data_IF_674336933502
#
_entry.id   IF_674336933502
#
_cell.length_a   1.000
_cell.length_b   1.000
_cell.length_c   1.000
_cell.angle_alpha   90.00
_cell.angle_beta   90.00
_cell.angle_gamma   90.00
#
_symmetry.space_group_name_H-M   'P 1'
#
loop_
_entity.id
_entity.type
_entity.pdbx_description
1 polymer ?
#
# COMPACT_ATOMS: atom_id res chain seq x y z
N UNK A 1 -44.93 26.45 8.77
CA UNK A 1 -43.43 26.64 8.73
C UNK A 1 -42.73 25.13 8.55
N UNK A 2 -41.91 25.18 7.28
CA UNK A 2 -40.90 24.32 7.49
C UNK A 2 -39.45 24.18 7.72
N UNK A 3 -38.86 23.13 8.20
CA UNK A 3 -37.39 23.51 8.36
C UNK A 3 -37.20 23.23 6.89
N UNK A 4 -35.83 24.14 6.18
CA UNK A 4 -34.85 23.76 5.55
C UNK A 4 -33.58 23.13 6.57
N UNK A 5 -33.24 22.42 6.35
CA UNK A 5 -32.46 21.74 7.06
C UNK A 5 -31.93 20.39 6.22
N UNK A 6 -31.70 20.10 5.06
CA UNK A 6 -31.50 19.00 4.50
C UNK A 6 -30.79 19.00 3.67
N UNK A 7 -30.84 20.25 2.56
CA UNK A 7 -30.29 20.35 1.06
C UNK A 7 -28.94 20.58 1.09
N UNK A 8 -27.99 21.15 2.14
CA UNK A 8 -26.15 21.23 2.48
C UNK A 8 -25.89 20.08 2.96
N UNK A 9 -26.20 18.96 3.57
CA UNK A 9 -25.55 18.39 4.24
C UNK A 9 -25.38 16.99 2.50
N UNK A 10 -26.84 16.90 2.20
CA UNK A 10 -26.74 15.72 0.78
C UNK A 10 -26.02 16.52 -0.13
N UNK A 11 -25.93 17.44 -0.24
CA UNK A 11 -24.65 18.54 -1.40
C UNK A 11 -23.12 18.07 -1.08
N UNK A 12 -23.12 18.13 0.19
CA UNK A 12 -21.57 17.91 0.72
C UNK A 12 -21.51 15.97 0.62
N UNK A 13 -22.51 15.34 0.99
CA UNK A 13 -22.21 14.05 0.53
C UNK A 13 -22.40 13.63 -1.57
N UNK A 14 -23.09 14.29 -2.19
CA UNK A 14 -23.11 14.01 -3.07
C UNK A 14 -21.29 14.76 -3.91
N UNK A 15 -20.80 15.36 -2.96
CA UNK A 15 -19.47 16.17 -3.73
C UNK A 15 -18.43 15.01 -3.26
N UNK A 16 -18.74 14.62 -1.74
CA UNK A 16 -17.74 13.44 -1.67
C UNK A 16 -17.67 12.28 -2.66
N UNK A 17 -19.14 11.95 -3.01
CA UNK A 17 -18.80 10.27 -4.01
C UNK A 17 -18.42 10.93 -5.37
N UNK A 18 -18.18 12.33 -5.54
CA UNK A 18 -18.05 12.50 -6.77
C UNK A 18 -16.32 12.74 -6.73
N UNK A 19 -16.10 13.10 -5.60
CA UNK A 19 -14.69 12.60 -5.54
C UNK A 19 -13.77 11.68 -5.17
N UNK A 20 -14.40 10.78 -4.47
CA UNK A 20 -14.59 9.42 -4.64
C UNK A 20 -14.40 8.73 -5.79
N UNK A 21 -15.38 8.74 -6.98
CA UNK A 21 -15.21 8.09 -7.81
C UNK A 21 -13.95 8.96 -9.00
N UNK A 22 -13.52 9.84 -8.67
CA UNK A 22 -12.85 10.71 -9.33
C UNK A 22 -11.23 9.96 -8.92
N UNK A 23 -11.10 9.77 -7.36
CA UNK A 23 -9.48 9.38 -6.73
C UNK A 23 -9.59 7.73 -7.33
N UNK A 24 -10.83 6.77 -7.31
CA UNK A 24 -10.88 5.79 -8.04
C UNK A 24 -10.75 5.82 -9.33
N UNK A 25 -10.89 6.68 -10.44
CA UNK A 25 -11.17 6.76 -11.54
C UNK A 25 -9.14 6.65 -11.84
N UNK A 26 -8.48 8.00 -11.27
CA UNK A 26 -7.44 8.21 -11.55
C UNK A 26 -5.95 6.84 -10.90
N UNK A 27 -6.70 6.30 -9.54
CA UNK A 27 -6.12 5.34 -9.06
C UNK A 27 -6.12 4.13 -10.08
N UNK A 28 -6.52 3.83 -10.89
CA UNK A 28 -6.99 2.74 -11.62
C UNK A 28 -5.93 2.85 -12.86
N UNK A 29 -6.25 4.20 -13.71
CA UNK A 29 -5.16 4.58 -14.53
C UNK A 29 -3.97 4.55 -14.45
N UNK A 30 -3.03 5.04 -12.91
CA UNK A 30 -2.04 5.10 -12.26
C UNK A 30 -1.42 3.63 -12.13
N UNK A 31 -2.84 2.75 -11.86
CA UNK A 31 -1.95 1.10 -11.20
C UNK A 31 -1.55 0.70 -12.98
N UNK A 32 -2.63 0.83 -14.29
CA UNK A 32 -2.23 0.07 -15.20
C UNK A 32 -0.65 0.71 -15.42
N UNK A 33 -0.78 2.07 -15.48
CA UNK A 33 0.31 2.73 -16.09
C UNK A 33 1.81 2.31 -14.98
N UNK A 34 1.61 1.74 -13.62
CA UNK A 34 3.05 1.09 -13.13
C UNK A 34 3.70 0.46 -13.60
N UNK A 35 4.11 -0.29 -14.44
CA UNK A 35 5.15 -1.30 -15.40
C UNK A 35 6.14 -0.32 -16.04
N UNK A 36 5.11 0.85 -16.21
CA UNK A 36 5.97 2.13 -17.41
C UNK A 36 6.39 3.01 -16.30
N UNK A 37 6.11 2.85 -15.16
CA UNK A 37 6.63 3.98 -14.26
C UNK A 37 7.79 3.98 -13.49
N UNK A 38 7.84 2.73 -13.16
CA UNK A 38 8.33 2.29 -11.52
C UNK A 38 9.23 0.62 -11.70
N UNK A 39 10.24 1.04 -11.59
CA UNK A 39 10.61 -0.64 -11.24
C UNK A 39 10.20 -1.57 -10.01
N UNK A 40 10.03 -0.94 -9.30
CA UNK A 40 8.83 -1.53 -8.22
C UNK A 40 8.37 -0.88 -7.46
N UNK A 41 7.00 -1.61 -7.11
CA UNK A 41 5.88 -1.16 -6.21
C UNK A 41 5.49 -1.92 -5.34
N UNK A 42 5.43 -1.81 -4.10
CA UNK A 42 4.65 -2.27 -3.06
C UNK A 42 3.80 -2.20 -2.29
N UNK A 43 2.93 -2.45 -2.15
CA UNK A 43 1.65 -2.02 -1.47
C UNK A 43 0.66 -3.28 -0.73
N UNK A 44 1.19 -2.63 0.56
CA UNK A 44 0.44 -3.47 1.81
C UNK A 44 -0.41 -2.71 2.44
N UNK A 45 -1.63 -2.98 2.97
CA UNK A 45 -2.39 -3.15 3.51
C UNK A 45 -2.51 -3.22 5.12
N UNK A 46 -2.11 -1.77 6.06
CA UNK A 46 -1.51 -2.08 7.58
C UNK A 46 -3.67 -2.31 8.35
N UNK A 47 -2.99 -2.80 9.35
CA UNK A 47 -4.59 -3.28 10.26
C UNK A 47 -5.13 -1.92 10.60
N UNK A 48 -4.17 -1.11 11.26
CA UNK A 48 -4.11 0.26 11.53
C UNK A 48 -3.54 1.30 10.70
N UNK A 49 -4.12 2.36 10.43
CA UNK A 49 -3.35 3.69 9.97
C UNK A 49 -1.99 3.62 10.57
N UNK A 50 -1.06 4.35 10.28
CA UNK A 50 0.27 4.46 10.28
C UNK A 50 0.36 5.86 10.60
N UNK A 51 0.38 6.73 11.36
CA UNK A 51 1.16 8.09 11.38
C UNK A 51 2.71 8.59 11.09
N UNK A 52 3.54 7.43 11.30
CA UNK A 52 4.92 7.53 10.82
C UNK A 52 5.51 6.62 10.44
N UNK A 53 5.93 6.87 9.67
CA UNK A 53 7.42 5.37 8.46
C UNK A 53 8.67 6.04 8.45
N UNK A 54 9.89 5.22 9.26
CA UNK A 54 11.08 5.43 9.13
C UNK A 54 12.19 4.34 8.64
N UNK A 55 13.00 4.51 7.85
CA UNK A 55 13.61 3.34 8.03
C UNK A 55 14.94 3.41 8.22
N UNK A 56 15.05 2.40 8.84
CA UNK A 56 16.55 1.65 9.32
C UNK A 56 17.51 1.67 8.64
N UNK A 57 18.47 2.08 9.54
CA UNK A 57 19.94 2.05 8.33
C UNK A 57 20.32 0.71 7.91
N UNK A 58 19.97 -0.36 8.58
CA UNK A 58 20.20 -1.88 8.54
C UNK A 58 19.72 -2.50 7.47
N UNK A 59 20.93 -2.77 6.46
CA UNK A 59 20.49 -3.47 5.53
C UNK A 59 21.29 -4.74 5.56
N UNK A 60 20.35 -5.83 5.32
CA UNK A 60 21.06 -7.49 4.96
C UNK A 60 20.80 -8.10 3.81
N UNK A 61 22.06 -8.85 3.60
CA UNK A 61 21.60 -9.50 2.71
C UNK A 61 22.00 -11.04 2.76
N UNK A 62 21.30 -12.04 2.78
CA UNK A 62 21.31 -13.33 3.05
C UNK A 62 21.94 -14.24 2.06
N UNK A 63 22.80 -14.94 1.98
CA UNK A 63 23.22 -15.53 1.46
C UNK A 63 22.49 -16.80 0.95
N UNK A 64 22.90 -16.69 -0.76
CA UNK A 64 22.40 -17.44 -1.42
C UNK A 64 20.67 -16.70 -2.17
N UNK A 65 20.48 -15.54 -1.45
CA UNK A 65 18.96 -14.92 -1.79
C UNK A 65 19.25 -13.84 -3.12
N UNK A 66 17.97 -14.00 -3.54
CA UNK A 66 18.22 -12.51 -4.34
C UNK A 66 17.34 -10.93 -4.01
N UNK A 67 17.44 -11.50 -2.60
CA UNK A 67 16.77 -9.76 -2.21
C UNK A 67 17.51 -9.36 -0.81
N UNK A 68 17.88 -8.25 -0.47
CA UNK A 68 18.06 -7.62 1.06
C UNK A 68 16.88 -7.66 1.50
N UNK A 69 17.25 -7.80 2.47
CA UNK A 69 16.08 -7.36 4.09
C UNK A 69 16.64 -6.02 4.82
N UNK A 70 15.43 -5.32 4.94
CA UNK A 70 15.45 -3.87 5.27
C UNK A 70 14.30 -3.87 6.47
N UNK A 71 14.20 -3.10 7.28
CA UNK A 71 13.52 -2.30 8.19
C UNK A 71 13.04 -1.21 8.47
N UNK A 72 12.10 -1.09 9.01
CA UNK A 72 11.05 0.16 8.64
C UNK A 72 10.59 0.05 10.23
N UNK A 73 10.78 1.11 10.77
CA UNK A 73 9.63 1.71 11.93
C UNK A 73 8.27 2.21 11.30
N UNK A 74 7.12 1.37 12.23
CA UNK A 74 5.77 2.33 11.85
C UNK A 74 4.64 2.21 13.16
N UNK A 75 3.95 2.61 13.21
CA UNK A 75 3.08 3.26 14.52
C UNK A 75 1.62 2.66 13.89
N UNK A 76 0.55 2.25 15.16
CA UNK A 76 -0.72 2.30 14.81
C UNK A 76 -1.46 3.54 15.21
N UNK A 77 -2.51 3.65 14.78
CA UNK A 77 -3.45 4.90 15.50
C UNK A 77 -4.60 3.95 15.30
N UNK A 78 -5.05 3.34 16.32
CA UNK A 78 -6.73 3.11 16.60
C UNK A 78 -7.28 4.05 17.20
N UNK A 79 -7.46 5.09 17.11
CA UNK A 79 -8.39 5.74 18.01
C UNK A 79 -8.82 5.53 19.19
N UNK A 80 -8.34 4.94 20.07
CA UNK A 80 -8.73 4.60 21.65
C UNK A 80 -9.60 3.73 21.26
N UNK A 81 -9.54 2.75 20.67
CA UNK A 81 -10.67 1.64 20.06
C UNK A 81 -9.74 0.62 20.89
N UNK A 82 -8.35 0.21 20.84
CA UNK A 82 -7.41 -0.41 21.42
C UNK A 82 -6.45 -0.03 21.57
N UNK A 83 -5.17 -0.90 21.87
CA UNK A 83 -3.76 -0.16 22.33
C UNK A 83 -3.02 -0.24 21.42
N UNK A 84 -2.38 0.65 21.15
CA UNK A 84 -1.17 1.36 20.00
C UNK A 84 -0.23 0.62 20.25
N UNK A 85 0.61 0.41 19.35
CA UNK A 85 1.34 -0.42 19.25
C UNK A 85 2.90 0.38 18.40
N UNK A 86 4.27 -0.03 18.49
CA UNK A 86 4.94 0.79 17.52
C UNK A 86 5.63 -0.69 17.50
N UNK A 87 5.67 -0.51 15.96
CA UNK A 87 6.22 -1.68 14.86
C UNK A 87 7.64 -1.61 14.19
N UNK A 88 7.83 -3.08 14.32
CA UNK A 88 9.21 -2.96 13.25
C UNK A 88 8.80 -3.89 12.38
N UNK A 89 8.38 -3.58 11.05
CA UNK A 89 8.13 -4.17 9.83
C UNK A 89 9.57 -4.15 9.03
N UNK A 90 9.58 -5.57 8.58
CA UNK A 90 10.73 -6.09 7.91
C UNK A 90 10.13 -6.08 5.65
N UNK A 91 10.91 -5.38 5.43
CA UNK A 91 10.84 -5.92 3.72
C UNK A 91 11.95 -6.23 3.13
N UNK A 92 11.60 -7.22 2.19
CA UNK A 92 11.98 -7.83 1.22
C UNK A 92 12.48 -7.13 0.01
N UNK A 93 13.27 -6.29 -0.16
CA UNK A 93 13.52 -6.07 -1.69
C UNK A 93 14.69 -6.48 -2.66
N UNK A 94 14.40 -6.79 -3.79
CA UNK A 94 14.93 -7.42 -4.78
C UNK A 94 16.28 -6.43 -5.11
N UNK A 95 17.54 -7.41 -5.46
CA UNK A 95 18.86 -7.04 -5.74
C UNK A 95 19.01 -6.63 -6.75
N UNK A 96 19.94 -5.34 -7.21
CA UNK A 96 19.87 -4.77 -8.50
C UNK A 96 20.08 -5.74 -9.88
N UNK A 97 20.71 -6.90 -9.18
CA UNK A 97 21.17 -8.03 -10.54
C UNK A 97 20.09 -8.81 -10.30
N UNK A 98 19.32 -8.75 -9.69
CA UNK A 98 18.14 -9.82 -9.52
C UNK A 98 17.45 -9.55 -11.03
N UNK A 99 17.58 -10.73 -11.92
CA UNK A 99 16.09 -10.43 -12.86
C UNK A 99 14.94 -9.98 -12.60
N UNK A 100 14.27 -9.27 -12.96
CA UNK A 100 13.25 -9.10 -12.99
C UNK A 100 12.20 -9.25 -14.16
N UNK A 101 11.60 -10.50 -13.77
CA UNK A 101 10.48 -10.60 -15.38
C UNK A 101 9.17 -10.04 -15.22
N UNK A 102 9.84 -8.93 -15.13
CA UNK A 102 8.95 -7.34 -15.90
C UNK A 102 7.36 -7.82 -16.75
N UNK A 103 7.60 -8.85 -17.14
CA UNK A 103 6.72 -10.18 -18.24
C UNK A 103 5.32 -10.53 -17.32
N UNK A 104 5.51 -11.02 -16.53
CA UNK A 104 4.27 -11.61 -15.31
C UNK A 104 3.49 -10.76 -14.41
N UNK A 105 3.04 -9.83 -15.27
CA UNK A 105 1.61 -9.19 -15.26
C UNK A 105 0.32 -9.96 -14.71
N UNK A 106 0.01 -10.07 -13.66
CA UNK A 106 -1.54 -11.56 -13.77
C UNK A 106 -2.42 -10.65 -13.42
N UNK A 107 -2.80 -10.65 -14.49
CA UNK A 107 -4.19 -10.08 -14.76
C UNK A 107 -5.10 -10.66 -14.04
N UNK A 108 -5.24 -11.86 -13.55
CA UNK A 108 -6.11 -12.87 -13.06
C UNK A 108 -5.97 -12.62 -11.31
N UNK A 109 -4.88 -12.21 -10.69
CA UNK A 109 -5.03 -11.84 -9.07
C UNK A 109 -5.02 -10.58 -8.75
N UNK A 110 -6.12 -10.07 -9.43
CA UNK A 110 -5.64 -8.69 -9.11
C UNK A 110 -6.06 -8.18 -7.56
N UNK A 111 -6.05 -8.61 -6.47
CA UNK A 111 -6.00 -8.64 -5.51
C UNK A 111 -4.98 -8.85 -4.32
N UNK A 112 -3.62 -9.50 -5.43
CA UNK A 112 -2.52 -10.20 -4.35
C UNK A 112 -1.30 -9.68 -5.36
N UNK A 113 -0.69 -8.12 -4.68
CA UNK A 113 0.46 -7.61 -5.32
C UNK A 113 1.90 -8.74 -5.83
N UNK A 114 1.99 -8.98 -6.75
CA UNK A 114 2.68 -10.44 -6.86
C UNK A 114 4.03 -10.15 -6.37
N UNK A 115 4.77 -10.01 -5.73
CA UNK A 115 6.22 -9.89 -5.72
C UNK A 115 6.22 -11.18 -4.41
N UNK A 116 6.78 -12.60 -4.99
CA UNK A 116 7.20 -13.29 -4.33
C UNK A 116 6.41 -14.22 -2.86
N UNK A 117 5.14 -14.85 -3.05
CA UNK A 117 4.79 -15.85 -2.31
C UNK A 117 6.31 -16.52 -2.16
N UNK A 118 6.72 -16.60 -1.00
CA UNK A 118 7.42 -17.71 -0.46
C UNK A 118 6.47 -18.92 -0.41
N UNK A 119 6.10 -19.63 -0.99
CA UNK A 119 5.28 -21.23 -0.86
C UNK A 119 6.01 -21.56 0.05
N UNK A 120 5.84 -21.87 1.99
CA UNK A 120 6.20 -22.70 2.87
C UNK A 120 6.29 -23.93 2.92
N UNK A 121 7.09 -25.02 3.23
CA UNK A 121 6.46 -26.05 3.60
C UNK A 121 6.98 -26.00 4.84
#
# INVERSE_FOLDING_TARGET
>A
MPKAGGGAADEEEFRAEVEERLINEEYKIWKKNTPFLYDLVITHALEWPSLTVQWLPDRAEPPGKDHSVQKMILGTHTSDNEPNYLMLAQVQLPLDDAEADARHYDDDHADIGGFGAASGK
#
